data_IF_188981748494
#
_entry.id   IF_188981748494
#
_cell.length_a   1.000
_cell.length_b   1.000
_cell.length_c   1.000
_cell.angle_alpha   90.00
_cell.angle_beta   90.00
_cell.angle_gamma   90.00
#
_symmetry.space_group_name_H-M   'P 1'
#
loop_
_entity.id
_entity.type
_entity.pdbx_description
1 polymer ?
#
# COMPACT_ATOMS: atom_id res chain seq x y z
N UNK A 1 -18.53 -6.67 -2.55
CA UNK A 1 -17.68 -7.86 -2.09
C UNK A 1 -16.27 -7.26 -2.37
N UNK A 2 -15.32 -6.90 -1.29
CA UNK A 2 -13.97 -6.58 -1.29
C UNK A 2 -13.13 -7.13 -2.03
N UNK A 3 -12.49 -6.60 -3.22
CA UNK A 3 -11.70 -7.14 -4.25
C UNK A 3 -10.50 -7.87 -3.87
N UNK A 4 -9.75 -7.29 -2.49
CA UNK A 4 -8.75 -7.58 -2.11
C UNK A 4 -8.72 -8.71 -1.40
N UNK A 5 -10.20 -8.98 -0.93
CA UNK A 5 -10.36 -10.39 -0.40
C UNK A 5 -10.45 -11.58 -1.26
N UNK A 6 -10.83 -11.46 -2.39
CA UNK A 6 -11.31 -12.41 -3.58
C UNK A 6 -9.90 -11.70 -3.78
N UNK A 7 -9.05 -11.71 -4.03
CA UNK A 7 -7.75 -11.99 -4.66
C UNK A 7 -6.92 -13.08 -3.89
N UNK A 8 -6.72 -12.70 -2.23
CA UNK A 8 -6.26 -13.26 -1.78
C UNK A 8 -6.62 -14.90 -1.29
N UNK A 9 -8.17 -14.63 -1.61
CA UNK A 9 -8.73 -16.24 -1.58
C UNK A 9 -8.78 -17.00 -3.11
N UNK A 10 -8.31 -16.09 -4.13
CA UNK A 10 -7.87 -16.90 -5.77
C UNK A 10 -6.23 -17.08 -5.76
N UNK A 11 -5.66 -16.24 -5.27
CA UNK A 11 -4.04 -16.23 -5.29
C UNK A 11 -3.63 -16.20 -3.93
N UNK A 12 -2.52 -17.34 -3.90
CA UNK A 12 -1.68 -17.53 -1.82
C UNK A 12 -0.26 -17.19 -2.29
N UNK A 13 0.40 -16.66 -3.54
CA UNK A 13 2.00 -16.42 -3.81
C UNK A 13 1.97 -15.77 -4.98
N UNK A 14 3.37 -15.11 -5.00
CA UNK A 14 3.26 -14.14 -6.23
C UNK A 14 2.41 -13.01 -6.65
N UNK A 15 1.92 -12.26 -5.65
CA UNK A 15 0.92 -11.17 -6.16
C UNK A 15 1.82 -10.22 -6.24
N UNK A 16 1.48 -9.68 -7.46
CA UNK A 16 2.29 -8.07 -7.93
C UNK A 16 1.56 -6.61 -7.73
N UNK A 17 2.09 -6.25 -6.90
CA UNK A 17 1.17 -4.74 -6.47
C UNK A 17 2.51 -3.85 -6.92
N UNK A 18 1.61 -2.91 -7.98
CA UNK A 18 2.46 -1.77 -8.10
C UNK A 18 2.40 -0.62 -7.88
N UNK A 19 3.23 0.53 -7.02
CA UNK A 19 2.48 1.82 -6.32
C UNK A 19 2.67 2.49 -7.67
N UNK A 20 2.08 3.68 -7.89
CA UNK A 20 2.62 4.92 -8.63
C UNK A 20 1.77 6.49 -7.68
N UNK A 21 2.52 7.43 -7.58
CA UNK A 21 2.03 8.59 -7.45
C UNK A 21 0.94 9.33 -8.63
N UNK A 22 -0.22 9.57 -7.55
CA UNK A 22 -1.43 9.90 -8.57
C UNK A 22 -1.06 11.44 -9.15
N UNK A 23 -1.65 11.62 -10.89
CA UNK A 23 -1.27 13.19 -10.68
C UNK A 23 0.44 13.17 -11.24
N UNK A 24 1.19 12.24 -11.66
CA UNK A 24 2.08 12.46 -11.96
C UNK A 24 2.01 11.05 -13.63
N UNK A 25 3.19 11.44 -14.38
CA UNK A 25 3.43 12.90 -14.60
C UNK A 25 2.64 14.13 -14.85
N UNK A 26 1.56 13.69 -15.65
CA UNK A 26 0.83 14.77 -15.58
C UNK A 26 -0.74 14.73 -14.78
N UNK A 27 -1.44 15.82 -14.58
CA UNK A 27 -2.46 15.19 -13.87
C UNK A 27 -3.73 14.46 -13.78
N UNK A 28 -3.34 14.64 -15.12
CA UNK A 28 -4.71 13.24 -15.59
C UNK A 28 -4.21 11.92 -16.26
N UNK A 29 -3.06 11.56 -15.63
CA UNK A 29 -2.10 10.39 -16.04
C UNK A 29 -2.58 9.08 -14.95
N UNK A 30 -3.55 9.65 -13.85
CA UNK A 30 -3.94 8.48 -13.08
C UNK A 30 -5.02 7.50 -13.78
N UNK A 31 -5.90 7.87 -14.34
CA UNK A 31 -6.60 6.96 -15.01
C UNK A 31 -6.17 6.17 -16.06
N UNK A 32 -5.24 6.28 -16.95
CA UNK A 32 -4.08 5.45 -18.04
C UNK A 32 -3.54 4.33 -17.04
N UNK A 33 -2.53 4.97 -16.53
CA UNK A 33 -1.72 4.32 -15.34
C UNK A 33 -2.54 2.97 -14.69
N UNK A 34 -3.54 3.24 -14.11
CA UNK A 34 -4.66 2.25 -13.31
C UNK A 34 -4.80 1.40 -14.55
N UNK A 35 -5.36 1.42 -15.80
CA UNK A 35 -5.90 0.75 -16.81
C UNK A 35 -4.95 0.29 -17.95
N UNK A 36 -3.52 0.94 -17.90
CA UNK A 36 -2.56 -0.09 -18.54
C UNK A 36 -1.76 -0.83 -17.50
N UNK A 37 -1.54 -0.29 -16.03
CA UNK A 37 -0.99 -1.45 -15.30
C UNK A 37 -2.05 -3.65 -14.90
N UNK A 38 -3.35 -2.82 -15.11
CA UNK A 38 -4.04 -3.97 -15.57
C UNK A 38 -4.32 -5.06 -16.49
N UNK A 39 -3.86 -4.16 -17.80
CA UNK A 39 -3.76 -4.82 -18.85
C UNK A 39 -2.44 -5.94 -18.90
N UNK A 40 -1.09 -5.24 -18.30
CA UNK A 40 0.29 -5.67 -17.92
C UNK A 40 -0.02 -6.84 -17.18
N UNK A 41 -1.17 -7.11 -16.47
CA UNK A 41 -1.28 -8.33 -15.50
C UNK A 41 -0.90 -8.22 -14.06
N UNK A 42 -0.87 -6.87 -13.70
CA UNK A 42 -0.51 -6.82 -12.40
C UNK A 42 -1.72 -7.24 -11.20
N UNK A 43 -1.84 -7.49 -10.53
CA UNK A 43 -2.72 -8.15 -9.59
C UNK A 43 -3.45 -7.38 -8.70
N UNK A 44 -2.48 -5.85 -8.54
CA UNK A 44 -3.28 -5.16 -7.12
C UNK A 44 -2.46 -3.59 -7.77
N UNK A 45 -2.75 -2.66 -7.39
CA UNK A 45 -2.29 -1.32 -7.74
C UNK A 45 -2.12 -0.44 -5.99
N UNK A 46 -0.81 0.13 -6.02
CA UNK A 46 -1.00 1.00 -5.09
C UNK A 46 -1.22 2.54 -5.07
N UNK A 47 -2.35 3.15 -5.09
CA UNK A 47 -2.37 4.88 -5.66
C UNK A 47 -2.04 5.79 -4.77
N UNK A 48 -1.16 6.14 -5.04
CA UNK A 48 -0.04 6.92 -4.69
C UNK A 48 -0.52 8.17 -3.89
N UNK A 49 -1.09 8.83 -3.02
CA UNK A 49 -1.78 10.31 -2.85
C UNK A 49 -0.30 11.10 -2.55
N UNK A 50 -0.20 12.18 -3.32
CA UNK A 50 1.14 13.15 -3.45
C UNK A 50 0.83 14.11 -2.14
N UNK A 51 2.19 14.78 -1.31
CA UNK A 51 2.24 15.12 -0.22
C UNK A 51 3.46 15.76 -0.07
N UNK A 52 3.51 16.89 0.37
CA UNK A 52 4.41 18.52 0.23
C UNK A 52 5.81 18.21 1.43
N UNK A 53 5.34 16.96 2.43
CA UNK A 53 6.10 16.93 3.80
C UNK A 53 6.28 15.22 3.90
N UNK A 54 6.74 14.31 2.81
CA UNK A 54 6.60 12.86 3.36
C UNK A 54 8.06 12.67 4.06
N UNK A 55 7.58 11.57 5.12
CA UNK A 55 9.09 11.50 6.09
C UNK A 55 9.15 10.26 5.87
N UNK A 56 9.12 9.52 4.62
CA UNK A 56 9.16 8.00 4.45
C UNK A 56 9.88 7.59 3.19
N UNK A 57 9.25 8.43 2.32
CA UNK A 57 9.80 8.39 0.99
C UNK A 57 11.00 8.73 0.31
N UNK A 58 11.63 8.09 -0.37
CA UNK A 58 13.19 8.12 -1.01
C UNK A 58 12.40 9.49 -2.13
N UNK A 59 13.85 10.13 -2.60
CA UNK A 59 14.18 11.39 -3.99
C UNK A 59 13.10 10.89 -4.75
N UNK A 60 12.61 10.15 -5.16
CA UNK A 60 12.21 10.22 -6.58
C UNK A 60 10.25 9.93 -6.52
N UNK A 61 9.93 9.15 -5.47
CA UNK A 61 8.60 10.00 -4.87
C UNK A 61 8.52 10.71 -4.17
N UNK A 62 8.98 11.73 -3.34
CA UNK A 62 9.34 12.77 -3.18
C UNK A 62 9.12 14.09 -4.95
N UNK A 63 10.13 13.96 -5.61
CA UNK A 63 10.00 14.30 -6.77
C UNK A 63 8.86 14.39 -7.44
N UNK A 64 8.22 12.88 -7.54
CA UNK A 64 6.80 12.58 -8.07
C UNK A 64 5.98 13.45 -7.57
N UNK A 65 5.43 13.58 -6.10
CA UNK A 65 4.95 14.08 -5.27
C UNK A 65 4.62 15.86 -5.49
N UNK A 66 5.80 16.15 -5.53
CA UNK A 66 6.18 17.14 -5.59
C UNK A 66 5.57 17.92 -7.41
N UNK A 67 5.79 16.86 -8.30
CA UNK A 67 5.70 17.62 -9.60
C UNK A 67 4.18 17.43 -9.84
N UNK A 68 2.94 16.35 -9.15
CA UNK A 68 1.66 15.93 -9.16
C UNK A 68 1.02 16.92 -8.44
N UNK A 69 1.54 17.49 -7.27
CA UNK A 69 1.31 18.47 -6.57
C UNK A 69 1.17 19.76 -6.97
N UNK A 70 1.94 20.45 -7.90
CA UNK A 70 2.34 21.36 -8.48
C UNK A 70 1.07 21.14 -9.94
N UNK A 71 1.20 20.31 -10.70
CA UNK A 71 -0.19 19.93 -11.56
C UNK A 71 -1.24 20.25 -10.94
N UNK A 72 -1.74 20.66 -9.69
CA UNK A 72 -2.53 20.85 -9.11
C UNK A 72 -3.45 19.71 -8.66
N UNK A 73 -2.99 18.66 -8.42
CA UNK A 73 -3.38 17.09 -7.60
C UNK A 73 -3.51 17.56 -6.50
N UNK A 74 -5.31 16.86 -6.22
CA UNK A 74 -5.93 16.80 -4.80
C UNK A 74 -6.28 15.17 -4.41
N UNK A 75 -6.52 15.30 -3.22
CA UNK A 75 -6.80 13.93 -2.92
C UNK A 75 -8.77 13.99 -3.12
N UNK A 76 -9.51 14.56 -3.55
CA UNK A 76 -10.53 14.67 -4.06
C UNK A 76 -10.53 14.65 -5.61
N UNK A 77 -9.76 14.83 -6.18
CA UNK A 77 -9.26 14.97 -7.41
C UNK A 77 -9.14 13.32 -7.66
N UNK A 78 -7.82 13.00 -6.63
CA UNK A 78 -7.67 11.71 -7.00
C UNK A 78 -8.91 10.75 -6.93
N UNK A 79 -9.57 10.73 -5.94
CA UNK A 79 -10.66 9.94 -5.86
C UNK A 79 -11.48 9.84 -6.97
N UNK A 80 -12.17 11.43 -7.55
CA UNK A 80 -12.71 11.56 -9.00
C UNK A 80 -12.50 10.20 -10.10
N UNK A 81 -10.59 10.50 -10.16
CA UNK A 81 -10.22 9.50 -11.01
C UNK A 81 -9.88 8.29 -10.84
N UNK A 82 -9.94 7.82 -9.75
CA UNK A 82 -10.51 6.24 -9.02
C UNK A 82 -11.63 6.09 -9.59
N UNK A 83 -12.15 6.59 -9.13
CA UNK A 83 -14.13 6.05 -9.64
C UNK A 83 -14.17 6.17 -11.12
N UNK A 84 -13.36 7.05 -12.19
CA UNK A 84 -13.33 7.00 -13.27
C UNK A 84 -12.46 5.89 -14.24
N UNK A 85 -11.86 5.51 -13.18
CA UNK A 85 -10.58 4.23 -13.57
C UNK A 85 -11.96 2.90 -13.09
N UNK A 86 -12.44 2.92 -12.38
CA UNK A 86 -13.18 1.80 -11.64
C UNK A 86 -14.39 1.44 -12.80
N UNK A 87 -14.98 1.72 -13.93
CA UNK A 87 -15.72 1.73 -14.57
C UNK A 87 -15.14 0.48 -15.51
N UNK A 88 -13.80 0.42 -15.55
CA UNK A 88 -13.37 -0.61 -16.15
C UNK A 88 -12.11 -1.32 -15.73
N UNK A 89 -11.60 -0.95 -14.56
CA UNK A 89 -10.78 -1.96 -14.13
C UNK A 89 -11.28 -2.59 -12.73
N UNK A 90 -10.77 -3.65 -12.29
CA UNK A 90 -11.38 -4.99 -11.79
C UNK A 90 -10.15 -4.71 -10.32
N UNK A 91 -9.25 -4.50 -10.76
CA UNK A 91 -8.17 -5.07 -9.59
C UNK A 91 -8.21 -4.42 -8.65
N UNK A 92 -7.61 -4.63 -7.34
CA UNK A 92 -8.21 -4.20 -5.73
C UNK A 92 -7.01 -3.06 -6.37
N UNK A 93 -7.89 -1.64 -5.44
CA UNK A 93 -7.08 -0.41 -5.48
C UNK A 93 -6.75 -0.09 -4.17
N UNK A 94 -5.64 -0.02 -3.46
CA UNK A 94 -5.04 0.75 -2.29
C UNK A 94 -4.84 1.64 -2.58
N UNK A 95 -5.17 3.13 -1.48
CA UNK A 95 -4.65 3.98 -1.46
C UNK A 95 -3.96 4.45 -0.48
N UNK A 96 -2.76 4.57 -0.81
CA UNK A 96 -1.42 4.78 0.07
C UNK A 96 -1.27 6.78 0.62
N UNK A 97 -1.07 7.08 1.29
CA UNK A 97 -1.03 8.27 1.72
C UNK A 97 -0.69 8.13 3.35
N UNK A 98 -0.01 10.00 3.79
CA UNK A 98 -0.13 10.41 4.59
C UNK A 98 -1.13 10.47 5.46
N UNK A 99 -0.76 10.49 7.14
CA UNK A 99 -2.34 10.79 7.95
C UNK A 99 -2.95 11.96 8.11
N UNK A 100 -1.98 13.06 7.68
CA UNK A 100 -2.20 14.59 7.72
C UNK A 100 -3.19 14.69 6.60
N UNK A 101 -2.87 14.96 5.35
CA UNK A 101 -3.96 14.79 3.73
C UNK A 101 -5.07 13.74 4.45
N UNK A 102 -5.44 12.83 4.63
CA UNK A 102 -6.21 12.33 5.35
C UNK A 102 -7.20 12.66 6.47
N UNK A 103 -6.81 13.23 7.37
CA UNK A 103 -7.46 13.93 8.55
C UNK A 103 -8.32 15.00 7.89
N UNK A 104 -7.41 15.76 7.08
CA UNK A 104 -7.72 17.59 6.76
C UNK A 104 -8.72 17.44 5.43
N UNK A 105 -9.25 15.85 4.74
CA UNK A 105 -10.31 15.72 3.89
C UNK A 105 -11.44 14.93 5.12
N UNK A 106 -11.11 14.51 6.10
CA UNK A 106 -11.96 14.02 7.30
C UNK A 106 -12.02 12.89 6.61
N UNK A 107 -11.67 11.90 7.83
CA UNK A 107 -11.33 10.54 7.94
C UNK A 107 -12.84 9.82 7.53
N UNK A 108 -13.60 10.00 8.25
CA UNK A 108 -15.50 9.35 8.22
C UNK A 108 -15.86 9.93 6.83
N UNK A 109 -15.63 11.08 6.36
CA UNK A 109 -15.38 11.36 4.72
C UNK A 109 -14.77 10.65 3.63
N UNK A 110 -13.75 10.40 4.25
CA UNK A 110 -12.65 9.65 3.08
C UNK A 110 -12.68 7.98 2.98
N UNK A 111 -13.71 7.79 4.34
CA UNK A 111 -13.96 6.08 4.37
C UNK A 111 -15.40 5.80 3.31
N UNK A 112 -15.93 6.74 3.28
CA UNK A 112 -17.21 6.63 2.61
C UNK A 112 -16.82 7.13 1.18
N UNK A 113 -16.31 7.87 0.68
CA UNK A 113 -16.13 8.42 -0.27
C UNK A 113 -14.81 6.70 -1.19
N UNK A 114 -14.38 6.57 -0.54
CA UNK A 114 -13.42 5.66 -0.71
C UNK A 114 -14.23 4.01 -0.67
N UNK A 115 -14.99 3.81 -0.02
CA UNK A 115 -16.26 2.90 -0.30
C UNK A 115 -16.81 3.38 -2.30
N UNK A 116 -17.61 4.70 -2.41
CA UNK A 116 -18.03 4.93 -3.30
C UNK A 116 -17.13 4.89 -4.55
N UNK A 117 -15.97 5.04 -4.76
CA UNK A 117 -15.38 4.92 -5.79
C UNK A 117 -14.20 3.64 -5.92
N UNK A 118 -14.84 3.18 -4.97
CA UNK A 118 -14.07 1.68 -5.11
C UNK A 118 -12.67 1.54 -4.72
N UNK A 119 -12.05 1.98 -3.74
CA UNK A 119 -10.87 1.61 -2.87
C UNK A 119 -10.85 0.19 -2.16
N UNK A 120 -10.23 -0.31 -2.00
CA UNK A 120 -10.37 -1.72 -1.83
C UNK A 120 -9.44 -1.59 0.03
N UNK A 121 -8.73 -0.70 -0.04
CA UNK A 121 -7.92 -1.02 1.46
C UNK A 121 -7.12 0.69 1.54
N UNK A 122 -6.83 1.16 2.90
CA UNK A 122 -5.69 2.25 2.97
C UNK A 122 -4.26 1.81 3.38
N UNK A 123 -3.34 2.07 2.97
CA UNK A 123 -2.08 2.17 3.64
C UNK A 123 -1.67 3.85 3.90
N UNK A 124 -1.62 3.49 5.19
CA UNK A 124 -1.30 4.72 6.17
C UNK A 124 0.29 4.86 6.59
N UNK A 125 1.35 4.70 6.24
CA UNK A 125 2.62 4.85 6.96
C UNK A 125 2.96 5.35 8.16
N UNK A 126 2.79 6.56 8.60
CA UNK A 126 2.45 6.99 9.86
C UNK A 126 1.52 7.33 10.92
N UNK A 127 0.67 6.37 10.45
CA UNK A 127 -0.63 6.51 11.79
C UNK A 127 -0.55 5.45 12.69
N UNK A 128 0.19 5.52 13.63
CA UNK A 128 0.38 4.63 14.98
C UNK A 128 -0.89 3.60 15.74
N UNK A 129 -0.54 2.40 15.51
CA UNK A 129 -1.39 1.25 15.80
C UNK A 129 -2.49 1.92 17.04
N UNK A 130 -2.01 2.54 17.84
CA UNK A 130 -2.69 2.59 19.38
C UNK A 130 -3.55 3.34 18.67
N UNK A 131 -3.79 4.18 17.69
CA UNK A 131 -4.55 5.90 17.66
C UNK A 131 -5.20 5.08 16.47
N UNK A 132 -5.00 4.13 15.52
CA UNK A 132 -5.24 3.32 14.45
C UNK A 132 -6.82 2.42 15.59
N UNK A 133 -6.55 1.65 16.76
CA UNK A 133 -7.49 0.63 17.12
C UNK A 133 -8.26 2.07 18.08
N UNK A 134 -7.81 2.96 18.53
CA UNK A 134 -8.76 4.46 19.19
C UNK A 134 -9.94 4.95 18.47
N UNK A 135 -9.82 5.15 16.96
CA UNK A 135 -9.98 5.92 16.40
C UNK A 135 -10.42 5.20 15.08
N UNK A 136 -9.83 5.03 14.58
CA UNK A 136 -9.82 4.09 13.14
C UNK A 136 -10.70 3.01 12.70
N UNK A 137 -10.15 1.81 13.90
CA UNK A 137 -10.82 0.34 14.06
C UNK A 137 -12.65 0.05 13.30
N UNK A 138 -13.33 1.21 14.26
CA UNK A 138 -14.62 1.13 13.97
C UNK A 138 -14.58 1.82 12.41
N UNK A 139 -13.94 2.42 11.68
CA UNK A 139 -14.58 2.88 10.40
C UNK A 139 -13.91 2.25 9.51
N UNK A 140 -13.03 1.65 9.76
CA UNK A 140 -12.37 -0.22 9.00
C UNK A 140 -13.77 -1.22 8.84
N UNK A 141 -14.20 -1.34 10.26
CA UNK A 141 -15.37 -2.44 10.64
C UNK A 141 -16.60 -1.87 9.39
N UNK A 142 -16.86 -0.52 9.38
CA UNK A 142 -18.47 0.02 9.19
C UNK A 142 -18.35 -0.06 7.85
N UNK A 143 -16.90 0.38 7.42
CA UNK A 143 -16.59 0.66 5.76
C UNK A 143 -16.40 -0.68 5.24
N UNK A 144 -15.84 -2.10 5.34
CA UNK A 144 -15.29 -2.92 4.87
C UNK A 144 -13.89 -2.67 4.22
N UNK A 145 -12.97 -1.39 4.78
CA UNK A 145 -11.74 -1.20 4.28
C UNK A 145 -11.25 -1.28 4.58
N UNK A 146 -9.92 -1.86 4.87
CA UNK A 146 -9.02 -2.32 6.50
C UNK A 146 -7.81 -1.30 5.69
N UNK A 147 -7.22 -0.62 7.13
CA UNK A 147 -6.47 0.03 6.87
C UNK A 147 -5.22 -0.89 7.41
N UNK A 148 -3.94 -1.06 6.41
CA UNK A 148 -2.98 -1.93 6.25
C UNK A 148 -1.95 -1.59 6.89
N UNK A 149 -1.21 -1.87 7.95
CA UNK A 149 -0.01 -1.89 9.26
C UNK A 149 0.95 -2.36 8.48
N UNK A 150 1.79 -1.61 8.94
CA UNK A 150 3.38 -1.30 7.91
C UNK A 150 4.02 -1.95 9.13
N UNK A 151 4.64 -3.49 9.35
CA UNK A 151 5.89 -3.43 10.10
C UNK A 151 7.58 -3.84 9.45
N UNK A 152 8.61 -3.33 9.89
CA UNK A 152 9.89 -3.50 9.79
C UNK A 152 10.39 -4.58 10.78
N UNK A 153 11.93 -4.96 10.29
CA UNK A 153 12.70 -5.66 11.39
C UNK A 153 13.09 -5.11 12.54
N UNK A 154 12.81 -3.71 13.31
CA UNK A 154 12.59 -3.62 14.64
C UNK A 154 10.93 -3.63 15.50
N UNK A 155 10.35 -4.08 14.21
CA UNK A 155 9.06 -4.45 14.83
C UNK A 155 8.89 -5.28 16.25
N UNK A 156 8.51 -5.50 17.32
CA UNK A 156 8.60 -6.87 18.55
C UNK A 156 7.77 -7.61 17.93
N UNK A 157 8.11 -9.00 17.50
CA UNK A 157 6.84 -10.09 17.40
C UNK A 157 5.78 -9.75 18.01
N UNK A 158 5.53 -9.44 19.11
CA UNK A 158 4.60 -9.40 20.18
C UNK A 158 3.61 -8.41 19.27
N UNK A 159 4.13 -7.03 18.81
CA UNK A 159 3.51 -6.06 18.42
C UNK A 159 3.05 -6.53 16.86
N UNK A 160 3.61 -7.56 16.00
CA UNK A 160 3.24 -8.06 14.77
C UNK A 160 1.84 -8.78 14.80
N UNK A 161 1.80 -9.81 16.07
CA UNK A 161 0.65 -10.58 16.75
C UNK A 161 -0.37 -10.06 16.76
N UNK A 162 -0.32 -8.81 17.14
CA UNK A 162 -1.33 -8.21 17.64
C UNK A 162 -1.82 -7.22 16.74
N UNK A 163 -1.11 -7.05 15.88
CA UNK A 163 -1.50 -5.97 14.20
C UNK A 163 -2.28 -6.99 13.18
N UNK A 164 -1.54 -8.40 13.46
CA UNK A 164 -2.49 -9.57 12.40
C UNK A 164 -3.76 -9.96 13.12
N UNK A 165 -3.58 -9.60 14.26
CA UNK A 165 -5.33 -10.18 15.09
C UNK A 165 -6.05 -9.12 15.19
N UNK A 166 -5.70 -7.39 14.79
CA UNK A 166 -6.77 -6.51 14.71
C UNK A 166 -6.74 -5.81 13.55
N UNK A 167 -6.08 -6.11 12.44
CA UNK A 167 -6.20 -5.55 11.33
C UNK A 167 -6.20 -6.46 10.04
N UNK A 168 -7.26 -5.99 9.03
CA UNK A 168 -7.69 -7.00 7.95
C UNK A 168 -6.72 -6.78 6.86
N UNK A 169 -7.32 -7.10 6.02
CA UNK A 169 -5.96 -7.42 4.37
C UNK A 169 -5.20 -8.35 4.10
N UNK A 170 -3.51 -7.34 4.87
CA UNK A 170 -2.51 -7.96 4.77
C UNK A 170 -1.54 -7.09 5.72
N UNK A 171 0.00 -8.01 6.04
CA UNK A 171 0.46 -6.89 6.59
C UNK A 171 1.77 -6.91 5.76
N UNK A 172 2.18 -5.32 6.04
CA UNK A 172 3.03 -4.38 4.99
C UNK A 172 4.36 -4.85 5.50
N UNK A 173 4.81 -5.44 5.32
CA UNK A 173 6.31 -5.68 5.50
C UNK A 173 7.53 -5.08 5.36
N UNK A 174 7.84 -4.03 5.79
CA UNK A 174 9.22 -3.22 4.95
C UNK A 174 10.21 -3.95 5.57
N UNK A 175 10.94 -3.66 4.05
CA UNK A 175 12.18 -4.48 4.13
C UNK A 175 13.63 -3.72 4.92
N UNK A 176 13.52 -2.83 5.19
CA UNK A 176 14.58 -1.73 6.16
C UNK A 176 13.60 -0.65 6.89
N UNK A 177 14.40 -0.14 8.15
CA UNK A 177 14.15 0.82 8.76
C UNK A 177 14.20 2.22 8.16
N UNK A 178 15.17 2.24 7.13
CA UNK A 178 15.56 3.31 5.88
C UNK A 178 14.80 3.84 4.59
N UNK A 179 14.85 4.85 3.90
CA UNK A 179 14.08 5.40 3.06
C UNK A 179 14.39 4.87 1.97
N UNK A 180 12.63 4.71 1.49
CA UNK A 180 12.87 4.31 -0.04
C UNK A 180 13.97 4.21 -1.18
N UNK A 181 14.97 2.98 -1.34
CA UNK A 181 15.75 3.60 -2.18
C UNK A 181 16.30 1.90 -2.83
N UNK A 182 16.71 2.25 -4.16
CA UNK A 182 17.24 1.02 -4.79
C UNK A 182 18.00 0.11 -4.42
N UNK A 183 17.93 -1.35 -4.13
CA UNK A 183 19.44 -2.06 -4.23
C UNK A 183 19.44 -3.29 -4.63
N UNK A 184 20.49 -3.50 -5.33
CA UNK A 184 20.70 -4.79 -6.08
C UNK A 184 20.62 -6.28 -5.61
N UNK A 185 21.00 -6.11 -4.25
CA UNK A 185 20.44 -7.31 -3.29
C UNK A 185 20.20 -6.96 -1.73
N UNK A 186 19.26 -8.14 -1.28
CA UNK A 186 18.83 -7.95 0.03
C UNK A 186 20.32 -8.21 0.95
N UNK A 187 20.05 -7.37 2.22
CA UNK A 187 21.50 -7.94 3.04
C UNK A 187 20.74 -9.33 3.65
N UNK A 188 22.04 -9.98 4.54
CA UNK A 188 21.68 -11.37 5.31
C UNK A 188 20.52 -10.96 6.10
N UNK A 189 20.33 -10.37 6.79
CA UNK A 189 19.93 -9.32 8.09
C UNK A 189 18.48 -9.45 7.47
N UNK A 190 18.23 -8.95 5.78
CA UNK A 190 16.61 -8.55 5.62
C UNK A 190 16.03 -9.96 5.25
N UNK A 191 17.22 -11.02 4.55
CA UNK A 191 16.43 -12.62 4.69
C UNK A 191 16.18 -13.02 6.01
N UNK A 192 17.15 -12.66 6.73
CA UNK A 192 16.71 -13.51 8.23
C UNK A 192 15.51 -12.79 8.87
N UNK A 193 15.52 -11.83 8.38
CA UNK A 193 13.91 -11.17 8.82
C UNK A 193 12.92 -11.43 8.31
N UNK A 194 13.07 -12.10 6.79
CA UNK A 194 11.97 -12.66 6.06
C UNK A 194 11.91 -14.04 6.49
N UNK A 195 13.08 -14.69 7.07
CA UNK A 195 13.25 -16.22 7.74
C UNK A 195 11.75 -16.23 8.76
N UNK A 196 12.56 -15.58 9.49
CA UNK A 196 11.88 -15.28 10.94
C UNK A 196 10.43 -15.03 10.55
N UNK A 197 9.93 -13.92 9.82
CA UNK A 197 8.52 -13.90 9.44
C UNK A 197 7.73 -15.03 8.67
N UNK A 198 8.60 -15.96 7.85
CA UNK A 198 8.03 -16.82 7.78
C UNK A 198 7.75 -18.02 8.63
N UNK A 199 8.64 -18.29 9.09
CA UNK A 199 8.68 -19.40 10.54
C UNK A 199 6.94 -19.45 11.65
N UNK A 200 6.31 -17.79 11.15
CA UNK A 200 5.13 -17.22 12.06
C UNK A 200 3.94 -17.68 11.53
N UNK A 201 2.84 -18.46 12.25
CA UNK A 201 1.83 -18.56 11.59
C UNK A 201 1.23 -17.54 11.82
N UNK A 202 0.58 -16.62 10.63
CA UNK A 202 -0.41 -15.58 10.80
C UNK A 202 -1.69 -15.61 10.05
N UNK A 203 -2.69 -14.77 10.54
CA UNK A 203 -4.06 -15.06 9.92
C UNK A 203 -4.08 -13.97 8.35
N UNK A 204 -3.58 -12.99 8.72
CA UNK A 204 -3.14 -12.00 7.58
C UNK A 204 -2.00 -12.61 6.71
N UNK A 205 -2.20 -12.24 5.14
CA UNK A 205 -0.83 -12.55 4.26
C UNK A 205 0.16 -11.50 4.10
N UNK A 206 0.97 -11.59 4.08
CA UNK A 206 2.13 -10.90 4.25
C UNK A 206 2.80 -10.73 2.97
N UNK A 207 2.85 -9.10 2.87
CA UNK A 207 3.56 -8.36 1.56
C UNK A 207 4.73 -7.53 1.84
N UNK A 208 6.09 -7.87 0.63
CA UNK A 208 7.30 -7.28 1.02
C UNK A 208 6.77 -6.05 -0.02
N UNK A 209 7.27 -4.83 0.57
CA UNK A 209 7.30 -3.61 0.23
C UNK A 209 8.81 -2.67 0.17
N UNK A 210 8.97 -2.16 -0.99
CA UNK A 210 10.34 -1.39 -0.43
C UNK A 210 11.65 -2.05 -0.91
N UNK A 211 12.46 -1.67 -1.92
CA UNK A 211 13.53 -2.30 -1.89
C UNK A 211 13.61 -3.03 -2.99
N UNK A 212 12.54 -3.15 -3.73
CA UNK A 212 12.04 -4.53 -4.65
C UNK A 212 12.85 -3.43 -6.07
N UNK A 213 13.39 -3.55 -6.64
CA UNK A 213 13.42 -2.94 -8.01
C UNK A 213 14.36 -3.26 -9.27
N UNK A 214 14.43 -4.96 -8.95
CA UNK A 214 15.06 -5.45 -10.13
C UNK A 214 14.24 -7.18 -9.73
N UNK A 215 14.72 -8.09 -11.02
CA UNK A 215 14.40 -9.51 -10.84
C UNK A 215 14.99 -10.08 -9.86
N UNK A 216 16.00 -9.60 -9.41
CA UNK A 216 17.12 -10.37 -8.63
C UNK A 216 15.98 -10.32 -7.41
N UNK A 217 15.67 -9.05 -6.77
CA UNK A 217 14.81 -8.25 -5.67
C UNK A 217 13.42 -9.43 -5.52
N UNK A 218 12.83 -9.26 -7.28
CA UNK A 218 12.15 -9.71 -6.90
C UNK A 218 11.94 -11.84 -6.68
N UNK A 219 12.93 -12.45 -7.67
CA UNK A 219 12.72 -13.15 -7.38
C UNK A 219 13.09 -13.77 -5.90
N UNK A 220 13.61 -13.02 -5.60
CA UNK A 220 14.14 -13.45 -3.80
C UNK A 220 12.73 -13.48 -2.48
N UNK A 221 12.06 -12.45 -3.03
CA UNK A 221 10.60 -12.27 -2.36
C UNK A 221 9.49 -13.67 -2.31
N UNK A 222 9.90 -13.72 -4.05
CA UNK A 222 8.88 -14.50 -4.11
C UNK A 222 9.25 -16.13 -3.30
N UNK A 223 10.59 -16.35 -3.21
CA UNK A 223 11.04 -17.88 -2.42
C UNK A 223 10.56 -17.67 -1.47
N UNK A 224 10.48 -16.49 -0.61
CA UNK A 224 9.93 -16.60 1.03
C UNK A 224 8.48 -16.84 0.90
N UNK A 225 7.61 -17.39 -0.27
CA UNK A 225 6.16 -16.75 0.06
C UNK A 225 5.56 -15.80 0.76
N UNK A 226 6.32 -14.56 -0.08
CA UNK A 226 5.76 -13.08 0.32
C UNK A 226 5.96 -12.66 -1.06
N UNK A 227 4.62 -11.75 -1.63
CA UNK A 227 4.36 -11.16 -2.48
C UNK A 227 4.36 -9.79 -2.26
N UNK A 228 4.93 -9.41 -3.08
CA UNK A 228 5.06 -7.86 -3.50
C UNK A 228 6.47 -7.06 -4.02
N UNK A 229 5.77 -5.98 -5.11
CA UNK A 229 6.46 -5.44 -5.56
C UNK A 229 6.33 -3.87 -5.24
N UNK A 230 7.41 -3.12 -5.08
CA UNK A 230 6.34 -1.39 -5.03
C UNK A 230 7.68 -1.39 -5.89
N UNK A 231 7.34 -0.43 -6.83
CA UNK A 231 8.60 0.44 -7.93
C UNK A 231 7.92 1.90 -7.69
#
# INVERSE_FOLDING_TARGET
MNRLKLLFGNKDRNILSVYFTAGFPEKESTVEIICELEKQGVDMIEVGVPFSDPMADGEVIQQSSSRALNNGMTLSLLLDQVAEARKVCRLPLVLMGYLNPMMQYGMEALFERCRETGIDALIIPDLPFNEYMKHYKVLCDRYDIPVIMLVTPETSLERVMLIDENCGGFIYMVSSASTTGTKERFSKEQEDYFKKMNSVSFRNRRLIGFGISNPETYETVCHYSLSLIHI
#
